data_IF_271104302055
#
_entry.id   IF_271104302055
#
_cell.length_a   1.000
_cell.length_b   1.000
_cell.length_c   1.000
_cell.angle_alpha   90.00
_cell.angle_beta   90.00
_cell.angle_gamma   90.00
#
_symmetry.space_group_name_H-M   'P 1'
#
loop_
_entity.id
_entity.type
_entity.pdbx_description
1 polymer ?
#
# COMPACT_ATOMS: atom_id res chain seq x y z
N UNK A 1 -15.54 -36.66 -2.64
CA UNK A 1 -13.73 -36.35 -2.71
C UNK A 1 -13.69 -35.34 -3.25
N UNK A 2 -12.57 -34.28 -2.91
CA UNK A 2 -13.01 -32.79 -2.96
C UNK A 2 -11.39 -32.58 -3.38
N UNK A 3 -11.03 -33.01 -4.84
CA UNK A 3 -10.13 -32.89 -5.64
C UNK A 3 -9.41 -31.70 -5.18
N UNK A 4 -8.02 -31.20 -4.24
CA UNK A 4 -7.12 -30.43 -4.27
C UNK A 4 -6.09 -30.00 -5.60
N UNK A 5 -6.19 -28.27 -5.20
CA UNK A 5 -5.29 -27.91 -6.67
C UNK A 5 -4.19 -27.15 -5.89
N UNK A 6 -3.12 -27.42 -6.01
CA UNK A 6 -1.66 -26.96 -5.24
C UNK A 6 -1.54 -26.16 -5.73
N UNK A 7 -2.38 -24.85 -5.37
CA UNK A 7 -1.83 -23.85 -5.75
C UNK A 7 -0.25 -23.27 -5.73
N UNK A 8 0.29 -22.88 -6.24
CA UNK A 8 1.92 -22.13 -6.50
C UNK A 8 1.98 -21.61 -4.50
N UNK A 9 3.39 -21.66 -4.50
CA UNK A 9 3.64 -21.08 -2.76
C UNK A 9 3.41 -19.22 -3.00
N UNK A 10 4.09 -19.09 -4.04
CA UNK A 10 4.11 -17.48 -4.15
C UNK A 10 1.92 -17.02 -4.19
N UNK A 11 1.26 -17.47 -4.72
CA UNK A 11 0.05 -17.67 -5.20
C UNK A 11 -0.52 -17.55 -3.97
N UNK A 12 -0.37 -18.83 -2.59
CA UNK A 12 -0.74 -18.66 -1.33
C UNK A 12 -0.24 -17.67 -0.81
N UNK A 13 0.77 -17.14 -0.68
CA UNK A 13 1.88 -15.76 0.03
C UNK A 13 0.84 -14.76 -0.15
N UNK A 14 0.65 -14.63 -1.67
CA UNK A 14 -0.56 -13.59 -2.25
C UNK A 14 -1.92 -13.24 -1.70
N UNK A 15 -2.23 -14.57 -1.40
CA UNK A 15 -3.91 -14.46 -0.84
C UNK A 15 -3.69 -14.48 0.67
N UNK A 16 -2.38 -14.83 1.49
CA UNK A 16 -2.55 -15.12 2.63
C UNK A 16 -2.31 -13.78 3.51
N UNK A 17 -1.67 -12.82 2.45
CA UNK A 17 -1.90 -11.44 2.77
C UNK A 17 -3.06 -10.53 2.39
N UNK A 18 -3.59 -10.85 1.83
CA UNK A 18 -4.86 -10.38 1.20
C UNK A 18 -6.00 -10.54 2.52
N UNK A 19 -6.06 -12.28 3.06
CA UNK A 19 -6.80 -12.36 3.98
C UNK A 19 -7.02 -11.70 5.45
N UNK A 20 -5.27 -11.83 5.43
CA UNK A 20 -4.69 -10.88 6.85
C UNK A 20 -5.48 -9.49 6.57
N UNK A 21 -5.02 -8.80 5.49
CA UNK A 21 -5.42 -7.64 5.25
C UNK A 21 -7.02 -7.14 5.34
N UNK A 22 -7.99 -8.16 4.83
CA UNK A 22 -9.22 -8.16 4.96
C UNK A 22 -10.21 -7.88 6.00
N UNK A 23 -9.59 -9.16 6.71
CA UNK A 23 -10.34 -9.64 8.11
C UNK A 23 -9.61 -9.88 9.30
N UNK A 24 -10.02 -9.89 10.29
CA UNK A 24 -9.38 -10.01 12.20
C UNK A 24 -9.20 -11.57 11.74
N UNK A 25 -7.93 -12.62 11.44
CA UNK A 25 -7.68 -13.66 11.64
C UNK A 25 -6.61 -13.96 13.35
N UNK A 26 -7.90 -14.71 13.79
CA UNK A 26 -7.27 -15.00 15.05
C UNK A 26 -6.45 -16.19 15.31
N UNK A 27 -6.36 -17.38 14.62
CA UNK A 27 -5.58 -18.47 14.53
C UNK A 27 -4.95 -19.02 13.08
N UNK A 28 -4.15 -19.82 13.36
CA UNK A 28 -4.01 -20.35 11.73
C UNK A 28 -4.87 -21.19 11.54
N UNK A 29 -5.48 -22.09 12.14
CA UNK A 29 -6.61 -23.07 11.79
C UNK A 29 -7.94 -22.11 11.10
N UNK A 30 -8.13 -21.34 11.53
CA UNK A 30 -9.31 -20.44 10.81
C UNK A 30 -8.68 -19.69 9.40
N UNK A 31 -7.08 -19.47 9.39
CA UNK A 31 -6.58 -18.95 8.03
C UNK A 31 -6.49 -20.26 7.14
N UNK A 32 -6.54 -21.70 7.76
CA UNK A 32 -6.24 -22.57 6.84
C UNK A 32 -7.44 -23.29 6.18
N UNK A 33 -8.74 -23.28 7.21
CA UNK A 33 -10.18 -22.76 6.82
C UNK A 33 -10.54 -22.00 5.45
N UNK A 34 -10.20 -20.50 5.97
CA UNK A 34 -10.54 -19.65 4.86
C UNK A 34 -9.85 -20.13 3.59
N UNK A 35 -8.25 -20.79 3.48
CA UNK A 35 -7.80 -20.97 1.79
C UNK A 35 -8.30 -22.61 1.25
N UNK A 36 -9.14 -23.25 2.62
CA UNK A 36 -9.26 -24.57 2.13
C UNK A 36 -10.04 -24.20 1.41
N UNK A 37 -11.26 -23.10 1.64
CA UNK A 37 -12.63 -22.75 1.12
C UNK A 37 -12.44 -22.25 -0.81
N UNK A 38 -11.07 -21.74 -0.58
CA UNK A 38 -10.33 -21.49 -2.34
C UNK A 38 -9.32 -21.83 -2.31
N UNK A 39 -9.17 -23.66 -2.48
CA UNK A 39 -8.67 -24.67 -3.24
C UNK A 39 -6.85 -24.89 -2.69
N UNK A 40 -6.54 -23.77 -1.59
CA UNK A 40 -5.58 -23.95 -0.72
C UNK A 40 -5.39 -24.58 0.53
N UNK A 41 -5.07 -25.99 0.08
CA UNK A 41 -5.03 -27.41 1.14
C UNK A 41 -3.45 -27.20 1.27
N UNK A 42 -3.36 -26.81 2.84
CA UNK A 42 -2.37 -26.73 3.96
C UNK A 42 -2.13 -27.23 4.94
N UNK A 43 -0.90 -27.78 5.66
CA UNK A 43 -0.67 -28.03 6.99
C UNK A 43 -0.41 -26.93 7.58
N UNK A 44 -1.35 -26.92 8.91
CA UNK A 44 -0.55 -25.97 9.98
C UNK A 44 1.33 -25.63 9.87
N UNK A 45 2.14 -27.14 9.76
CA UNK A 45 3.07 -26.50 9.74
C UNK A 45 3.81 -25.87 8.20
N UNK A 46 3.01 -26.36 7.36
CA UNK A 46 3.11 -25.15 6.05
C UNK A 46 2.71 -23.63 6.44
N UNK A 47 1.62 -23.51 7.04
CA UNK A 47 1.35 -22.26 7.34
C UNK A 47 1.82 -21.45 8.02
N UNK A 48 2.85 -22.28 9.34
CA UNK A 48 3.41 -21.81 10.52
C UNK A 48 4.44 -20.46 9.61
N UNK A 49 5.34 -21.68 8.58
CA UNK A 49 6.73 -21.39 8.04
C UNK A 49 6.01 -20.04 6.72
N UNK A 50 5.06 -20.53 5.91
CA UNK A 50 4.89 -18.89 5.00
C UNK A 50 4.20 -17.90 6.16
N UNK A 51 3.63 -17.69 7.25
CA UNK A 51 3.61 -16.61 7.88
C UNK A 51 4.65 -15.98 8.63
N UNK A 52 5.64 -16.91 8.96
CA UNK A 52 7.09 -16.16 9.52
C UNK A 52 7.33 -15.58 8.06
N UNK A 53 7.65 -16.30 6.99
CA UNK A 53 8.16 -15.90 5.71
C UNK A 53 7.70 -14.58 5.22
N UNK A 54 6.58 -14.44 5.44
CA UNK A 54 5.76 -13.56 4.81
C UNK A 54 5.85 -11.98 6.14
N UNK A 55 6.37 -12.53 7.32
CA UNK A 55 6.44 -11.55 8.28
C UNK A 55 5.27 -10.91 9.14
N UNK A 56 4.34 -12.10 9.00
CA UNK A 56 3.62 -11.62 9.74
C UNK A 56 3.04 -11.76 11.63
N UNK A 57 2.52 -11.09 11.99
CA UNK A 57 3.05 -11.14 13.30
C UNK A 57 1.31 -10.57 14.38
N UNK A 58 1.53 -11.27 15.38
CA UNK A 58 0.52 -11.32 16.55
C UNK A 58 0.20 -10.28 17.26
N UNK A 59 -0.58 -8.87 16.82
CA UNK A 59 -1.03 -8.10 17.80
C UNK A 59 -1.83 -8.36 18.41
N UNK A 60 -2.59 -7.48 19.42
CA UNK A 60 -4.12 -7.39 20.24
C UNK A 60 -4.41 -6.51 19.63
N UNK A 61 -5.55 -7.21 19.62
CA UNK A 61 -6.36 -6.46 18.72
C UNK A 61 -7.89 -5.44 19.80
N UNK A 62 -8.74 -4.51 19.56
CA UNK A 62 -9.18 -3.70 20.20
C UNK A 62 -10.00 -4.54 21.20
N UNK A 63 -10.68 -5.85 20.70
CA UNK A 63 -11.52 -6.33 21.11
C UNK A 63 -10.68 -7.30 22.57
N UNK A 64 -9.78 -6.75 22.51
CA UNK A 64 -8.71 -7.83 23.84
C UNK A 64 -8.28 -8.91 23.25
N UNK A 65 -8.49 -9.68 22.29
CA UNK A 65 -7.93 -10.71 21.79
C UNK A 65 -6.51 -10.82 20.69
N UNK A 66 -6.29 -11.76 20.23
CA UNK A 66 -5.17 -11.34 19.51
C UNK A 66 -5.38 -11.68 18.00
N UNK A 67 -4.42 -10.93 16.88
CA UNK A 67 -4.69 -11.64 15.39
C UNK A 67 -3.90 -11.21 14.90
N UNK A 68 -3.41 -11.94 13.44
CA UNK A 68 -2.39 -12.19 12.53
C UNK A 68 -2.89 -10.62 11.71
N UNK A 69 -1.70 -10.03 11.66
CA UNK A 69 -1.09 -8.76 10.81
C UNK A 69 0.07 -9.12 10.46
N UNK A 70 0.15 -8.84 8.73
CA UNK A 70 1.09 -8.30 8.24
C UNK A 70 1.62 -7.04 8.16
N UNK A 71 2.70 -6.44 9.02
CA UNK A 71 3.17 -5.14 8.89
C UNK A 71 3.61 -4.84 7.49
N UNK A 72 2.28 -4.12 7.12
CA UNK A 72 2.40 -3.20 6.19
C UNK A 72 3.31 -2.07 6.14
N UNK A 73 4.45 -2.27 5.13
CA UNK A 73 5.11 -0.90 5.03
C UNK A 73 4.45 0.54 4.06
N UNK A 74 3.17 0.02 3.84
CA UNK A 74 2.20 1.10 3.22
C UNK A 74 0.68 1.06 4.50
N UNK A 75 0.81 2.02 5.23
CA UNK A 75 -0.04 2.59 5.77
C UNK A 75 -1.96 2.37 5.39
N UNK A 76 -2.86 1.81 6.24
CA UNK A 76 -4.04 1.48 5.45
C UNK A 76 -4.68 2.30 5.21
N UNK A 77 -5.24 2.19 3.18
CA UNK A 77 -5.29 3.31 2.68
C UNK A 77 -6.59 4.72 3.30
N UNK A 78 -7.36 3.82 4.37
CA UNK A 78 -8.37 4.81 5.11
C UNK A 78 -7.72 5.77 6.38
N UNK A 79 -6.25 5.28 6.60
CA UNK A 79 -5.36 6.41 7.44
C UNK A 79 -5.18 7.14 6.99
N UNK A 80 -4.96 8.70 7.89
CA UNK A 80 -4.54 9.92 7.43
C UNK A 80 -3.01 9.97 6.52
N UNK A 81 -2.35 8.82 6.57
CA UNK A 81 -0.94 8.81 6.30
C UNK A 81 -1.55 7.84 4.43
N UNK A 82 -2.38 6.87 5.14
CA UNK A 82 -2.88 6.61 3.69
C UNK A 82 -3.60 6.94 2.28
N UNK A 83 -4.49 8.57 2.98
CA UNK A 83 -4.42 9.84 2.58
C UNK A 83 -3.58 10.30 1.85
N UNK A 84 -2.65 10.70 2.57
CA UNK A 84 -1.47 11.34 2.14
C UNK A 84 -0.60 10.93 1.18
N UNK A 85 -0.75 9.26 1.32
CA UNK A 85 0.27 8.75 0.09
C UNK A 85 -0.53 8.98 -1.39
N UNK A 86 -1.86 8.60 -1.00
CA UNK A 86 -2.67 8.95 -2.22
C UNK A 86 -2.66 10.37 -2.97
N UNK A 87 -3.15 11.18 -1.99
CA UNK A 87 -3.54 12.36 -2.60
C UNK A 87 -1.71 13.19 -3.38
N UNK A 88 -0.81 12.40 -2.45
CA UNK A 88 0.79 12.95 -3.70
C UNK A 88 1.07 12.10 -4.24
N UNK A 89 0.21 10.98 -4.77
CA UNK A 89 0.18 10.48 -5.61
C UNK A 89 -0.16 11.06 -7.28
N UNK A 90 -1.37 11.60 -6.67
CA UNK A 90 -2.25 12.41 -7.87
C UNK A 90 -2.03 13.45 -7.61
N UNK A 91 -1.99 14.46 -6.97
CA UNK A 91 -1.78 16.20 -7.05
C UNK A 91 -0.21 16.68 -6.66
N UNK A 92 0.72 15.65 -6.35
CA UNK A 92 2.15 16.13 -6.21
C UNK A 92 2.91 16.45 -7.63
N UNK A 93 3.18 17.48 -8.39
CA UNK A 93 3.93 17.70 -9.49
C UNK A 93 5.85 18.18 -9.23
N UNK A 94 5.55 18.98 -8.03
CA UNK A 94 6.88 19.01 -7.74
C UNK A 94 7.34 18.98 -5.67
N UNK A 95 7.89 18.97 -5.73
CA UNK A 95 8.77 19.27 -4.05
C UNK A 95 10.24 19.98 -3.81
N UNK A 96 10.48 21.33 -3.69
CA UNK A 96 11.85 21.97 -3.77
C UNK A 96 12.14 22.44 -2.42
N UNK A 97 13.55 21.82 -2.03
CA UNK A 97 13.71 22.47 -0.24
C UNK A 97 14.44 23.84 -0.45
N UNK A 98 14.14 24.51 0.54
CA UNK A 98 15.25 25.41 0.81
C UNK A 98 15.30 25.78 2.29
N UNK A 99 16.33 25.55 2.86
CA UNK A 99 16.99 25.26 4.33
C UNK A 99 15.52 24.77 4.99
N UNK A 100 14.92 25.42 5.70
CA UNK A 100 13.79 24.50 6.45
C UNK A 100 12.37 24.62 5.65
N UNK A 101 12.50 24.52 4.61
CA UNK A 101 11.16 25.37 3.76
C UNK A 101 11.09 24.11 2.53
N UNK A 102 9.64 24.22 2.41
CA UNK A 102 9.55 23.08 1.27
C UNK A 102 8.58 23.52 0.63
N UNK A 103 8.72 23.98 -0.80
CA UNK A 103 7.62 24.62 -2.02
C UNK A 103 7.10 23.25 -2.87
N UNK A 104 5.75 23.35 -2.54
CA UNK A 104 4.96 21.89 -3.05
C UNK A 104 4.25 22.53 -4.32
N UNK A 105 4.41 22.01 -5.40
CA UNK A 105 3.06 22.51 -6.40
C UNK A 105 2.25 21.04 -7.09
N UNK A 106 1.29 21.68 -7.01
CA UNK A 106 -0.02 21.07 -7.69
C UNK A 106 -0.53 21.56 -8.95
N UNK A 107 -1.69 20.71 -9.00
CA UNK A 107 -2.28 21.02 -10.56
C UNK A 107 -3.02 22.53 -9.74
N UNK A 108 -4.03 23.34 -10.57
CA UNK A 108 -4.32 24.01 -10.13
C UNK A 108 -5.98 23.52 -8.81
N UNK A 109 -6.00 24.25 -8.16
CA UNK A 109 -7.00 24.01 -7.23
C UNK A 109 -6.77 22.75 -6.04
N UNK A 110 -5.14 22.43 -6.38
CA UNK A 110 -4.97 20.81 -5.94
C UNK A 110 -4.39 21.74 -4.22
N UNK A 111 -4.06 22.56 -4.24
CA UNK A 111 -2.86 22.86 -2.58
C UNK A 111 -3.18 22.63 -1.47
N UNK A 112 -4.73 23.16 -1.44
CA UNK A 112 -5.30 23.25 -0.37
C UNK A 112 -5.52 21.57 0.17
N UNK A 113 -6.03 20.76 -0.51
CA UNK A 113 -6.04 19.46 -0.37
C UNK A 113 -5.27 18.68 -0.20
N UNK A 114 -3.93 18.95 -0.66
CA UNK A 114 -2.54 18.06 -0.06
C UNK A 114 -2.13 18.53 1.25
N UNK A 115 -2.60 20.01 1.23
CA UNK A 115 -1.88 20.79 2.50
C UNK A 115 -2.75 19.95 3.96
N UNK A 116 -4.24 19.86 3.90
CA UNK A 116 -4.81 19.46 4.48
C UNK A 116 -4.44 17.71 4.95
N UNK A 117 -4.00 16.80 4.09
CA UNK A 117 -3.53 15.69 3.73
C UNK A 117 -2.19 15.87 4.53
N UNK A 118 -1.17 16.28 4.48
CA UNK A 118 0.25 16.80 5.21
C UNK A 118 -0.25 17.06 6.51
N UNK A 119 -0.94 17.56 7.03
CA UNK A 119 -1.47 18.20 8.29
C UNK A 119 -2.34 16.99 9.21
N UNK A 120 -3.15 16.86 8.51
CA UNK A 120 -3.55 15.72 9.33
C UNK A 120 -2.59 13.95 9.51
N UNK A 121 -1.85 13.66 8.30
CA UNK A 121 -0.92 12.89 8.76
C UNK A 121 0.25 13.06 9.92
N UNK A 122 0.18 13.96 10.17
CA UNK A 122 0.82 14.42 12.01
C UNK A 122 2.40 13.98 11.88
N UNK A 123 2.73 14.36 10.79
CA UNK A 123 3.66 14.38 10.07
C UNK A 123 5.16 14.81 11.12
N UNK A 124 6.26 14.17 11.93
CA UNK A 124 6.85 14.44 13.16
C UNK A 124 7.45 15.46 12.89
N UNK A 125 8.61 16.06 11.70
CA UNK A 125 9.10 16.97 11.21
C UNK A 125 8.79 17.95 11.01
N UNK A 126 7.55 18.19 10.16
CA UNK A 126 6.83 19.34 9.70
C UNK A 126 5.84 20.38 11.00
N UNK A 127 6.12 21.41 10.81
CA UNK A 127 5.54 22.13 12.12
C UNK A 127 3.83 22.43 11.71
N UNK A 128 4.36 22.99 9.72
CA UNK A 128 2.14 23.14 9.21
C UNK A 128 3.04 23.45 7.88
N UNK A 129 1.42 23.89 7.10
CA UNK A 129 1.59 24.03 6.20
C UNK A 129 0.62 25.49 6.00
N UNK A 130 0.98 26.13 4.71
CA UNK A 130 0.34 27.30 4.32
C UNK A 130 -0.03 26.89 2.51
N UNK A 131 -1.14 26.96 2.04
CA UNK A 131 -1.63 26.67 0.96
C UNK A 131 -1.98 27.66 0.24
N UNK A 132 -1.78 28.08 -1.68
CA UNK A 132 -2.50 29.10 -1.96
C UNK A 132 -3.48 28.04 -2.78
N UNK A 133 -3.46 28.32 -4.38
CA UNK A 133 -4.21 27.51 -5.17
C UNK A 133 -3.30 26.37 -5.90
N UNK A 134 -2.30 26.67 -6.07
CA UNK A 134 -1.44 25.76 -6.72
C UNK A 134 -0.17 25.39 -6.20
N UNK A 135 0.17 25.64 -5.25
CA UNK A 135 1.65 25.84 -4.66
C UNK A 135 1.13 25.61 -3.15
N UNK A 136 1.90 24.51 -1.83
CA UNK A 136 2.06 25.08 -0.85
C UNK A 136 3.04 25.05 -0.59
N UNK A 137 3.22 25.88 1.04
CA UNK A 137 4.38 26.46 1.68
C UNK A 137 4.48 25.14 3.08
N UNK A 138 5.56 24.37 3.13
CA UNK A 138 5.84 23.59 4.46
C UNK A 138 7.07 24.02 4.97
N UNK A 139 6.67 23.91 6.00
CA UNK A 139 7.76 24.56 7.23
C UNK A 139 7.78 23.14 7.87
N UNK A 140 9.33 23.29 7.93
CA UNK A 140 10.00 21.77 8.92
C UNK A 140 10.72 22.55 9.98
N UNK A 141 10.53 21.77 11.03
CA UNK A 141 11.50 21.92 12.63
C UNK A 141 12.85 22.15 12.45
N UNK A 142 13.40 21.33 11.84
CA UNK A 142 14.92 21.53 11.97
C UNK A 142 15.23 22.25 10.85
N UNK A 143 16.35 23.26 10.69
CA UNK A 143 16.53 24.13 9.53
C UNK A 143 16.89 23.73 9.00
N UNK A 144 18.02 22.36 8.74
CA UNK A 144 18.31 21.56 7.46
C UNK A 144 17.52 20.51 7.17
N UNK A 145 15.90 20.35 7.59
CA UNK A 145 14.90 19.42 7.12
C UNK A 145 14.37 19.16 6.03
N UNK A 146 14.62 20.38 5.22
CA UNK A 146 13.44 20.68 4.09
C UNK A 146 13.94 19.37 2.95
N UNK A 147 15.17 19.28 2.76
CA UNK A 147 15.60 18.27 2.26
C UNK A 147 14.92 16.76 2.13
N UNK A 148 14.99 16.63 3.18
CA UNK A 148 14.48 15.10 4.05
C UNK A 148 13.13 15.10 3.71
N UNK A 149 12.09 16.25 4.06
CA UNK A 149 10.83 15.97 3.72
C UNK A 149 10.38 16.16 2.19
N UNK A 150 10.74 16.89 1.68
CA UNK A 150 11.01 16.73 -0.02
C UNK A 150 10.69 15.28 -0.68
N UNK A 151 11.92 15.01 -0.46
CA UNK A 151 12.41 13.61 -0.43
C UNK A 151 11.15 12.77 -0.07
N UNK A 152 10.99 12.33 1.14
CA UNK A 152 9.55 11.69 1.79
C UNK A 152 8.34 11.88 0.67
N UNK A 153 7.76 12.96 0.35
CA UNK A 153 6.61 13.59 -0.58
C UNK A 153 6.56 13.10 -1.80
N UNK A 154 7.87 12.93 -2.45
CA UNK A 154 8.37 12.65 -3.87
C UNK A 154 8.31 11.02 -3.99
N UNK A 155 8.73 10.54 -2.90
CA UNK A 155 8.84 9.05 -3.19
C UNK A 155 7.51 8.31 -2.30
N UNK A 156 6.77 9.09 -1.86
CA UNK A 156 5.17 8.91 -1.95
C UNK A 156 4.62 8.97 -3.17
N UNK A 157 4.34 9.98 -3.50
CA UNK A 157 4.03 9.64 -5.12
C UNK A 157 4.52 9.01 -5.96
N UNK A 158 5.77 8.96 -5.98
CA UNK A 158 6.39 7.39 -7.00
C UNK A 158 5.54 6.06 -6.32
N UNK A 159 5.33 5.46 -5.23
CA UNK A 159 5.01 4.33 -4.96
C UNK A 159 3.60 3.96 -5.75
N UNK A 160 2.90 4.80 -6.02
CA UNK A 160 1.45 4.39 -6.63
C UNK A 160 1.90 4.57 -7.90
N UNK A 161 3.21 5.19 -8.12
CA UNK A 161 3.28 5.04 -10.39
C UNK A 161 3.66 3.68 -10.25
N UNK A 162 4.41 3.17 -9.68
CA UNK A 162 4.93 1.82 -9.51
C UNK A 162 4.00 0.31 -9.35
N UNK A 163 3.42 0.65 -8.61
CA UNK A 163 1.72 0.12 -8.43
C UNK A 163 0.97 -0.37 -9.72
N UNK A 164 0.68 0.86 -10.24
CA UNK A 164 -0.59 0.99 -11.32
C UNK A 164 0.15 0.51 -12.27
N UNK A 165 1.41 0.61 -13.01
CA UNK A 165 2.29 0.34 -13.70
C UNK A 165 2.62 -1.15 -13.17
N UNK A 166 2.31 -1.96 -12.24
CA UNK A 166 2.81 -3.48 -11.85
C UNK A 166 1.20 -4.06 -11.93
N UNK A 167 -0.09 -3.07 -11.95
CA UNK A 167 -1.22 -3.64 -12.26
C UNK A 167 -1.65 -3.97 -13.57
N UNK A 168 -1.05 -2.83 -14.35
CA UNK A 168 -1.40 -2.70 -16.03
C UNK A 168 -0.39 -4.20 -16.53
N UNK A 169 0.17 -4.24 -16.11
CA UNK A 169 1.40 -5.35 -16.46
C UNK A 169 0.40 -6.93 -16.20
N UNK A 170 0.78 -6.87 -14.98
CA UNK A 170 -0.76 -7.71 -14.94
C UNK A 170 -1.49 -8.32 -15.28
N UNK A 171 -2.65 -7.38 -15.74
CA UNK A 171 -3.90 -7.75 -16.46
C UNK A 171 -3.62 -7.24 -17.97
N UNK A 172 -2.96 -7.74 -18.65
CA UNK A 172 -2.66 -8.44 -20.18
C UNK A 172 -2.18 -9.78 -20.08
N UNK A 173 -2.97 -11.06 -20.05
CA UNK A 173 -3.10 -12.21 -20.91
C UNK A 173 -3.87 -12.27 -21.80
N UNK A 174 -3.29 -12.57 -23.55
CA UNK A 174 -4.00 -12.63 -24.39
C UNK A 174 -4.58 -11.73 -25.47
N UNK A 175 -3.72 -10.64 -26.05
CA UNK A 175 -3.49 -10.57 -27.94
C UNK A 175 -3.42 -11.69 -28.34
N UNK A 176 -4.26 -12.66 -28.52
CA UNK A 176 -3.95 -14.52 -29.56
C UNK A 176 -3.04 -14.04 -30.64
N UNK A 177 -1.84 -14.95 -30.89
CA UNK A 177 -1.38 -14.89 -31.88
C UNK A 177 -2.10 -16.59 -32.50
N UNK A 178 -2.40 -16.64 -33.64
CA UNK A 178 -2.29 -17.26 -34.62
C UNK A 178 -3.61 -18.68 -34.36
N UNK A 179 -4.13 -19.34 -35.00
CA UNK A 179 -3.94 -19.71 -36.52
C UNK A 179 -5.26 -20.18 -37.16
N UNK A 180 -5.24 -20.31 -38.47
CA UNK A 180 -5.63 -21.09 -39.74
C UNK A 180 -7.18 -22.02 -39.25
N UNK A 181 -7.92 -21.89 -40.70
CA UNK A 181 -9.11 -22.69 -41.07
C UNK A 181 -10.08 -22.58 -41.69
N UNK A 182 -9.56 -22.92 -42.87
CA UNK A 182 -10.37 -22.82 -44.40
C UNK A 182 -11.69 -23.71 -44.46
N UNK A 183 -12.75 -23.04 -45.05
CA UNK A 183 -13.65 -23.92 -45.89
C UNK A 183 -14.60 -22.88 -46.59
N UNK A 184 -15.00 -22.96 -47.50
CA UNK A 184 -15.89 -22.48 -48.80
C UNK A 184 -15.71 -21.69 -49.32
#
# INVERSE_FOLDING_TARGET
MTTATPGTKAARHARIRELLAARSIRSQHELAELLAAEGFLVTQATLSRDLEEIGAVRLRSVDGGFVYVVPSTEPPAASAAGRLARLAAELLISAEPSGNLVVVRTPPGGAHLLASAMDQAGLPDLLGTVAGDDTVLCVVRRPDGGAALARRLLDLAQRRGALTRARKRSASPHAGAEHEGEIR
#
